data_IF_366298011617
#
_entry.id   IF_366298011617
#
_cell.length_a   1.000
_cell.length_b   1.000
_cell.length_c   1.000
_cell.angle_alpha   90.00
_cell.angle_beta   90.00
_cell.angle_gamma   90.00
#
_symmetry.space_group_name_H-M   'P 1'
#
loop_
_entity.id
_entity.type
_entity.pdbx_description
1 polymer ?
#
# COMPACT_ATOMS: atom_id res chain seq x y z
N UNK A 1 -7.22 -11.35 -10.16
CA UNK A 1 -8.60 -11.31 -9.63
C UNK A 1 -8.84 -9.14 -9.92
N UNK A 2 -9.82 -9.13 -10.40
CA UNK A 2 -10.05 -7.96 -10.19
C UNK A 2 -11.33 -7.32 -9.22
N UNK A 3 -10.38 -6.37 -8.26
CA UNK A 3 -11.17 -5.92 -6.94
C UNK A 3 -12.64 -4.86 -7.99
N UNK A 4 -14.12 -5.65 -7.55
CA UNK A 4 -15.46 -4.52 -7.19
C UNK A 4 -15.18 -3.83 -6.06
N UNK A 5 -16.07 -2.96 -6.44
CA UNK A 5 -16.47 -2.14 -5.08
C UNK A 5 -16.88 -2.86 -4.10
N UNK A 6 -18.61 -4.16 -4.34
CA UNK A 6 -19.21 -4.79 -3.69
C UNK A 6 -18.36 -6.04 -3.20
N UNK A 7 -16.92 -6.23 -3.56
CA UNK A 7 -15.98 -6.88 -2.86
C UNK A 7 -14.96 -6.11 -2.02
N UNK A 8 -14.68 -4.97 -2.54
CA UNK A 8 -14.21 -4.62 -1.01
C UNK A 8 -14.57 -4.12 0.13
N UNK A 9 -16.27 -3.54 -0.54
CA UNK A 9 -16.95 -3.01 1.11
C UNK A 9 -16.95 -4.34 2.32
N UNK A 10 -17.42 -5.44 1.45
CA UNK A 10 -17.98 -6.58 2.22
C UNK A 10 -17.00 -7.01 2.61
N UNK A 11 -15.45 -7.22 2.09
CA UNK A 11 -13.81 -7.47 2.75
C UNK A 11 -13.88 -6.49 4.06
N UNK A 12 -13.84 -5.27 3.82
CA UNK A 12 -13.62 -4.05 4.60
C UNK A 12 -14.86 -4.16 5.99
N UNK A 13 -15.93 -4.45 5.70
CA UNK A 13 -16.87 -4.84 6.57
C UNK A 13 -16.44 -6.43 7.63
N UNK A 14 -16.04 -7.27 6.84
CA UNK A 14 -15.34 -8.64 7.67
C UNK A 14 -14.23 -7.78 8.62
N UNK A 15 -13.13 -7.77 7.48
CA UNK A 15 -11.92 -7.29 8.39
C UNK A 15 -12.40 -6.14 9.79
N UNK A 16 -13.00 -5.20 9.63
CA UNK A 16 -13.32 -4.62 10.98
C UNK A 16 -14.22 -5.57 11.79
N UNK A 17 -15.12 -6.57 11.38
CA UNK A 17 -15.57 -6.55 12.70
C UNK A 17 -14.79 -8.09 13.04
N UNK A 18 -13.74 -9.07 12.25
CA UNK A 18 -12.97 -9.65 12.70
C UNK A 18 -11.77 -8.64 13.76
N UNK A 19 -11.18 -7.59 13.60
CA UNK A 19 -10.96 -6.51 14.45
C UNK A 19 -11.18 -6.19 15.83
N UNK A 20 -12.43 -6.21 15.75
CA UNK A 20 -13.49 -6.11 16.79
C UNK A 20 -13.60 -6.66 17.92
N UNK A 21 -13.90 -8.29 17.61
CA UNK A 21 -13.79 -9.16 18.28
C UNK A 21 -12.42 -9.53 18.63
N UNK A 22 -11.61 -9.18 18.30
CA UNK A 22 -10.18 -9.16 19.12
C UNK A 22 -10.03 -7.93 20.21
N UNK A 23 -11.03 -7.38 20.73
CA UNK A 23 -11.47 -6.02 21.92
C UNK A 23 -10.92 -4.91 21.26
N UNK A 24 -10.50 -4.50 19.93
CA UNK A 24 -9.92 -3.88 19.18
C UNK A 24 -10.63 -2.41 18.86
N UNK A 25 -10.61 -0.99 19.88
CA UNK A 25 -11.80 -0.22 19.47
C UNK A 25 -11.13 0.39 17.81
N UNK A 26 -11.86 0.38 16.72
CA UNK A 26 -11.70 0.99 15.44
C UNK A 26 -12.53 2.44 15.67
N UNK A 27 -11.63 3.25 14.95
CA UNK A 27 -12.27 4.73 14.27
C UNK A 27 -14.10 4.32 13.73
N UNK A 28 -14.28 5.42 13.36
CA UNK A 28 -15.53 5.95 12.84
C UNK A 28 -15.45 5.47 11.36
N UNK A 29 -15.72 4.60 10.93
CA UNK A 29 -15.18 4.46 9.54
C UNK A 29 -15.84 4.61 8.52
N UNK A 30 -16.21 5.08 7.37
CA UNK A 30 -16.83 4.86 6.02
C UNK A 30 -17.43 3.61 5.89
N UNK A 31 -18.87 2.30 5.48
CA UNK A 31 -19.12 1.70 5.43
C UNK A 31 -18.82 1.23 4.11
N UNK A 32 -18.21 1.98 2.99
CA UNK A 32 -17.57 1.63 1.46
C UNK A 32 -15.88 2.33 1.30
N UNK A 33 -15.59 1.10 0.81
CA UNK A 33 -13.98 1.95 0.69
C UNK A 33 -13.69 2.41 -0.89
N UNK A 34 -13.25 3.26 -0.72
CA UNK A 34 -13.25 4.39 -2.06
C UNK A 34 -11.93 3.62 -2.89
N UNK A 35 -12.20 2.77 -4.14
CA UNK A 35 -11.17 2.47 -5.16
C UNK A 35 -11.09 3.29 -6.04
N UNK A 36 -8.89 3.49 -5.91
CA UNK A 36 -8.56 4.27 -6.74
C UNK A 36 -7.98 3.64 -8.23
N UNK A 37 -6.86 4.82 -9.05
CA UNK A 37 -5.96 4.12 -9.85
C UNK A 37 -4.53 4.08 -9.32
N UNK A 38 -4.63 4.16 -8.24
CA UNK A 38 -3.03 4.51 -7.50
C UNK A 38 -2.36 3.08 -7.84
N UNK A 39 -1.11 2.85 -8.61
CA UNK A 39 0.16 2.00 -9.12
C UNK A 39 1.15 2.25 -8.53
N UNK A 40 1.21 3.13 -7.14
CA UNK A 40 2.27 3.14 -6.15
C UNK A 40 2.05 2.96 -4.81
N UNK A 41 0.69 2.45 -4.34
CA UNK A 41 0.04 2.07 -3.38
C UNK A 41 -0.91 1.70 -2.84
N UNK A 42 -0.84 0.84 -2.05
CA UNK A 42 -1.71 -0.61 -2.15
C UNK A 42 -3.42 0.30 -1.09
N UNK A 43 -3.14 0.92 -0.25
CA UNK A 43 -4.27 1.62 0.80
C UNK A 43 -3.60 2.64 0.84
N UNK A 44 -4.97 3.77 1.86
CA UNK A 44 -4.51 4.75 2.71
C UNK A 44 -5.98 5.13 3.39
N UNK A 45 -5.08 5.12 4.52
CA UNK A 45 -6.34 5.97 5.74
C UNK A 45 -6.73 7.19 5.90
N UNK A 46 -7.27 7.83 5.13
CA UNK A 46 -8.08 9.45 5.59
C UNK A 46 -8.60 10.06 6.52
N UNK A 47 -8.18 10.58 6.88
CA UNK A 47 -9.18 11.20 8.09
C UNK A 47 -10.40 12.68 7.29
N UNK A 48 -11.56 12.42 8.09
CA UNK A 48 -12.31 13.06 7.55
C UNK A 48 -13.02 14.55 8.47
N UNK A 49 -12.94 15.51 7.80
CA UNK A 49 -12.98 16.41 8.50
C UNK A 49 -14.64 16.86 8.22
N UNK A 50 -15.65 17.48 9.31
CA UNK A 50 -16.86 17.68 9.01
C UNK A 50 -17.65 16.65 8.59
N UNK A 51 -17.42 15.16 8.84
CA UNK A 51 -18.69 14.23 8.37
C UNK A 51 -18.84 13.26 9.60
N UNK A 52 -19.86 12.94 9.17
CA UNK A 52 -20.55 11.38 10.18
C UNK A 52 -19.49 10.48 10.66
N UNK A 53 -18.44 10.25 9.54
CA UNK A 53 -17.60 9.21 9.96
C UNK A 53 -15.95 9.93 9.92
N UNK A 54 -15.06 9.35 10.89
CA UNK A 54 -13.59 10.37 11.29
C UNK A 54 -13.05 9.87 10.28
N UNK A 55 -13.06 8.46 9.25
CA UNK A 55 -11.96 7.67 8.21
C UNK A 55 -12.55 7.40 7.48
N UNK A 56 -12.25 7.65 5.85
CA UNK A 56 -12.61 7.04 4.28
C UNK A 56 -11.22 6.12 4.62
N UNK A 57 -11.57 4.69 4.36
CA UNK A 57 -10.61 3.68 3.74
C UNK A 57 -10.46 3.67 1.91
N UNK A 58 -9.47 4.14 1.85
CA UNK A 58 -8.96 3.88 0.09
C UNK A 58 -8.02 2.79 -0.29
N UNK A 59 -8.41 1.90 -1.03
CA UNK A 59 -7.48 1.13 -2.10
C UNK A 59 -7.36 1.31 -3.37
N UNK A 60 -6.29 0.56 -3.79
CA UNK A 60 -5.78 0.84 -5.39
C UNK A 60 -6.87 -1.11 -6.12
N UNK A 61 -7.20 -0.43 -7.20
CA UNK A 61 -8.39 -1.31 -7.63
C UNK A 61 -7.09 -2.73 -8.65
N UNK A 62 -6.00 -2.54 -8.17
CA UNK A 62 -5.09 -3.40 -9.00
C UNK A 62 -4.51 -4.43 -7.75
N UNK A 63 -4.93 -4.53 -6.46
CA UNK A 63 -4.73 -5.38 -5.77
C UNK A 63 -4.83 -7.15 -6.33
N UNK A 64 -3.99 -7.73 -6.10
CA UNK A 64 -3.49 -8.72 -6.70
C UNK A 64 -4.17 -10.04 -6.59
N UNK A 65 -4.27 -10.45 -5.20
CA UNK A 65 -5.54 -11.85 -4.76
C UNK A 65 -6.09 -11.24 -3.34
N UNK A 66 -7.20 -11.97 -2.64
CA UNK A 66 -7.57 -12.05 -1.53
C UNK A 66 -7.10 -11.51 -0.25
N UNK A 67 -5.83 -11.75 -0.34
CA UNK A 67 -4.96 -12.26 1.13
C UNK A 67 -4.30 -10.82 1.23
N UNK A 68 -4.14 -10.21 -0.40
CA UNK A 68 -3.34 -8.80 -0.59
C UNK A 68 -4.31 -7.80 -0.02
N UNK A 69 -5.41 -8.06 -0.82
CA UNK A 69 -6.65 -6.86 -0.35
C UNK A 69 -6.94 -7.14 1.44
N UNK A 70 -7.23 -8.42 1.57
CA UNK A 70 -8.00 -8.66 3.84
C UNK A 70 -5.73 -7.43 4.69
N UNK A 71 -4.57 -7.87 4.04
CA UNK A 71 -4.22 -7.43 4.67
C UNK A 71 -3.49 -5.93 4.42
N UNK A 72 -4.29 -5.12 3.20
CA UNK A 72 -4.09 -3.88 2.53
C UNK A 72 -5.30 -3.08 3.41
N UNK A 73 -6.80 -4.08 3.36
CA UNK A 73 -7.73 -3.18 4.41
C UNK A 73 -7.37 -3.25 5.61
N UNK A 74 -7.07 -4.46 6.46
CA UNK A 74 -7.16 -4.47 8.15
C UNK A 74 -5.60 -3.40 8.14
N UNK A 75 -4.43 -3.27 7.73
CA UNK A 75 -3.37 -2.04 7.56
C UNK A 75 -4.00 -0.68 7.92
N UNK A 76 -4.86 -0.58 6.87
CA UNK A 76 -5.25 0.86 6.89
C UNK A 76 -6.68 1.01 8.28
N UNK A 77 -7.67 -0.24 8.45
CA UNK A 77 -8.52 0.29 9.37
C UNK A 77 -7.68 0.01 10.87
N UNK A 78 -6.15 -0.56 10.70
CA UNK A 78 -6.04 -0.32 12.19
C UNK A 78 -5.13 1.00 12.65
N UNK A 79 -4.97 2.16 11.34
CA UNK A 79 -4.15 3.11 11.35
C UNK A 79 -5.45 4.05 12.35
N UNK A 80 -6.78 3.97 12.00
CA UNK A 80 -8.14 4.74 12.67
C UNK A 80 -8.05 4.16 14.24
N UNK A 81 -7.31 3.40 14.72
CA UNK A 81 -7.21 3.16 16.13
C UNK A 81 -6.65 4.01 16.73
N UNK A 82 -7.08 4.80 17.62
CA UNK A 82 -6.57 6.38 18.40
C UNK A 82 -4.75 5.57 18.80
N UNK A 83 -4.41 6.46 18.71
CA UNK A 83 -2.50 6.68 19.17
C UNK A 83 -1.87 5.37 17.62
N UNK A 84 -2.69 5.31 16.61
CA UNK A 84 -1.86 3.95 15.84
C UNK A 84 -1.87 4.68 14.34
N UNK A 85 -1.80 5.96 14.37
CA UNK A 85 -2.24 6.34 13.06
C UNK A 85 -0.54 6.73 12.62
N UNK A 86 0.31 6.40 13.13
CA UNK A 86 1.71 5.99 12.92
C UNK A 86 1.87 4.36 13.35
N UNK A 87 2.69 3.51 12.69
CA UNK A 87 3.19 2.31 13.15
C UNK A 87 4.18 1.74 14.34
N UNK A 88 3.33 2.92 15.19
CA UNK A 88 4.58 2.54 16.73
C UNK A 88 4.27 1.45 17.11
N UNK A 89 4.82 1.42 18.59
CA UNK A 89 4.30 -0.58 18.91
C UNK A 89 2.70 -0.66 19.28
N UNK A 90 1.90 0.25 19.44
CA UNK A 90 0.83 -0.29 19.42
C UNK A 90 0.34 -0.66 18.34
N UNK A 91 0.97 0.17 16.82
CA UNK A 91 -0.22 -0.57 16.24
C UNK A 91 0.18 -1.79 15.80
N UNK A 92 2.15 -2.21 15.96
CA UNK A 92 2.67 -3.14 16.02
C UNK A 92 1.96 -4.82 16.35
N UNK A 93 1.34 -4.00 17.83
CA UNK A 93 0.92 -4.96 18.30
C UNK A 93 -0.63 -5.77 18.15
N UNK A 94 -1.51 -4.67 17.55
CA UNK A 94 -2.51 -5.13 17.07
C UNK A 94 -2.64 -5.65 15.50
N UNK A 95 -1.36 -5.32 14.86
CA UNK A 95 -1.48 -6.07 13.23
C UNK A 95 -0.79 -7.37 13.65
N UNK A 96 -0.20 -7.39 14.87
CA UNK A 96 0.61 -9.31 15.22
C UNK A 96 -0.84 -9.86 15.65
N UNK A 97 -1.99 -9.26 16.42
CA UNK A 97 -2.89 -9.99 16.92
C UNK A 97 -3.79 -10.62 15.67
N UNK A 98 -3.95 -9.77 15.29
CA UNK A 98 -5.04 -9.97 14.29
C UNK A 98 -4.54 -10.88 12.96
N UNK A 99 -2.76 -10.73 12.89
CA UNK A 99 -1.95 -11.51 11.92
C UNK A 99 -2.23 -13.14 13.08
N UNK A 100 -2.10 -13.22 14.01
CA UNK A 100 -2.08 -14.50 14.90
C UNK A 100 -3.25 -15.16 14.95
N UNK A 101 -4.68 -14.29 15.07
CA UNK A 101 -5.93 -15.07 14.83
C UNK A 101 -6.33 -14.90 13.94
N UNK A 102 -6.09 -14.60 12.79
CA UNK A 102 -6.52 -14.64 11.57
C UNK A 102 -6.20 -15.44 10.25
N UNK A 103 -4.68 -15.30 10.23
CA UNK A 103 -3.95 -15.56 9.31
C UNK A 103 -3.41 -14.86 8.54
N UNK A 104 -3.71 -13.39 8.93
CA UNK A 104 -3.01 -12.59 8.13
C UNK A 104 -1.83 -12.27 8.00
N UNK A 105 -1.51 -11.59 7.48
CA UNK A 105 0.34 -10.74 7.36
C UNK A 105 0.44 -9.59 6.70
N UNK A 106 -0.12 -8.69 8.03
CA UNK A 106 -0.05 -7.36 7.91
C UNK A 106 1.36 -7.00 8.48
N UNK A 107 2.30 -6.26 7.97
CA UNK A 107 3.14 -5.69 7.83
C UNK A 107 3.54 -4.37 7.80
N UNK A 108 4.35 -3.25 8.28
CA UNK A 108 4.75 -2.26 8.44
C UNK A 108 4.77 -1.34 6.89
N UNK A 109 5.43 -2.18 5.90
CA UNK A 109 5.22 -1.72 4.63
C UNK A 109 4.67 -2.45 3.73
N UNK A 110 4.04 -1.56 2.83
CA UNK A 110 2.73 -2.43 2.04
C UNK A 110 3.59 -3.06 0.89
N UNK A 111 3.86 -3.92 0.11
CA UNK A 111 4.70 -4.46 -0.56
C UNK A 111 3.61 -3.94 -2.19
N UNK A 112 4.19 -3.35 -3.03
CA UNK A 112 3.67 -3.06 -4.50
C UNK A 112 3.64 -4.18 -5.53
N UNK A 113 4.62 -5.41 -4.84
CA UNK A 113 4.53 -6.71 -5.97
C UNK A 113 2.74 -7.26 -5.70
N UNK A 114 2.26 -7.06 -4.43
CA UNK A 114 0.78 -7.16 -4.42
C UNK A 114 0.39 -6.53 -5.27
N UNK A 115 0.41 -5.30 -5.99
CA UNK A 115 -0.68 -5.24 -6.91
C UNK A 115 -0.05 -5.76 -8.62
N UNK A 116 -1.26 -6.34 -9.24
CA UNK A 116 -1.25 -6.46 -10.42
C UNK A 116 -1.27 -4.85 -11.45
N UNK A 117 0.26 -4.68 -11.23
CA UNK A 117 0.29 -3.48 -12.00
C UNK A 117 1.76 -3.69 -13.08
N UNK A 118 1.91 -3.05 -13.93
CA UNK A 118 3.20 -3.60 -14.88
C UNK A 118 3.84 -2.63 -14.24
N UNK A 119 5.19 -2.14 -13.99
CA UNK A 119 6.17 -0.90 -14.20
C UNK A 119 5.85 0.04 -15.77
N UNK A 120 6.04 1.32 -15.97
CA UNK A 120 6.19 1.67 -16.93
C UNK A 120 7.59 2.22 -17.46
N UNK A 121 8.62 1.90 -16.92
CA UNK A 121 9.83 2.19 -16.40
C UNK A 121 10.83 1.45 -15.61
N UNK A 122 11.66 1.10 -16.29
CA UNK A 122 13.10 -0.21 -15.41
C UNK A 122 14.37 0.33 -15.75
N UNK A 123 14.77 0.74 -14.32
CA UNK A 123 15.58 1.32 -14.74
C UNK A 123 17.02 0.19 -14.08
N UNK A 124 18.21 0.09 -15.02
CA UNK A 124 19.42 -1.13 -14.44
C UNK A 124 20.28 -0.09 -14.80
N UNK A 125 21.05 -0.69 -13.53
CA UNK A 125 22.51 -0.42 -13.37
C UNK A 125 23.24 -1.52 -14.45
N UNK A 126 24.25 -0.42 -15.23
CA UNK A 126 25.13 -0.95 -16.41
C UNK A 126 26.22 -2.23 -15.81
N UNK A 127 26.50 -1.54 -14.18
CA UNK A 127 27.45 -2.88 -13.25
C UNK A 127 27.31 -3.52 -13.23
N UNK A 128 26.47 -3.32 -12.15
CA UNK A 128 25.90 -4.86 -11.68
C UNK A 128 24.67 -5.45 -11.32
N UNK A 129 24.01 -4.87 -12.73
CA UNK A 129 22.26 -5.47 -12.76
C UNK A 129 21.40 -4.98 -12.05
N UNK A 130 21.54 -4.39 -10.65
CA UNK A 130 20.55 -3.74 -10.26
C UNK A 130 19.40 -2.93 -10.82
N UNK A 131 18.39 -3.70 -10.84
CA UNK A 131 16.62 -3.18 -11.11
C UNK A 131 16.05 -2.01 -10.33
N UNK A 132 15.90 -0.85 -10.94
CA UNK A 132 14.86 -0.55 -9.78
C UNK A 132 13.39 -0.13 -10.67
N UNK A 133 12.46 -0.35 -10.50
CA UNK A 133 10.86 -0.15 -10.99
C UNK A 133 10.22 1.19 -10.84
N UNK A 134 9.42 1.76 -12.09
CA UNK A 134 8.79 3.19 -11.65
C UNK A 134 7.98 2.73 -12.39
N UNK A 135 6.38 3.20 -11.61
CA UNK A 135 5.27 2.96 -12.18
C UNK A 135 4.42 4.58 -13.25
N UNK A 136 5.44 5.48 -12.41
CA UNK A 136 5.26 7.24 -12.59
C UNK A 136 6.73 7.49 -13.49
N UNK A 137 6.23 9.07 -14.15
CA UNK A 137 7.36 9.70 -14.82
C UNK A 137 7.90 10.38 -13.21
N UNK A 138 8.84 10.14 -12.62
CA UNK A 138 9.68 10.84 -11.25
C UNK A 138 10.56 11.64 -11.52
N UNK A 139 11.24 12.02 -10.88
CA UNK A 139 12.50 13.21 -10.55
C UNK A 139 13.83 11.87 -10.94
N UNK A 140 14.03 11.22 -11.51
CA UNK A 140 14.71 9.76 -12.05
C UNK A 140 15.12 9.60 -13.25
N UNK A 141 13.79 9.75 -13.82
CA UNK A 141 13.42 9.34 -14.85
C UNK A 141 13.60 10.77 -15.87
N UNK A 142 13.03 11.54 -15.30
CA UNK A 142 13.19 12.42 -15.88
C UNK A 142 14.83 12.67 -16.10
N UNK A 143 15.67 13.06 -15.52
CA UNK A 143 17.03 13.19 -15.32
C UNK A 143 17.93 12.64 -16.41
N UNK A 144 17.31 11.00 -16.14
CA UNK A 144 17.69 10.07 -17.23
C UNK A 144 17.28 10.14 -18.49
N UNK A 145 15.92 10.56 -18.97
CA UNK A 145 15.54 10.79 -20.08
C UNK A 145 16.25 12.31 -20.77
N UNK A 146 16.86 13.06 -19.82
CA UNK A 146 18.05 14.06 -20.29
C UNK A 146 19.50 14.14 -20.11
N UNK A 147 20.24 12.52 -20.24
CA UNK A 147 21.02 12.16 -19.94
C UNK A 147 22.03 12.70 -19.11
N UNK A 148 21.72 13.12 -18.05
CA UNK A 148 22.16 13.26 -16.68
C UNK A 148 22.59 12.50 -15.81
N UNK A 149 23.96 12.53 -15.75
CA UNK A 149 25.11 11.67 -15.06
C UNK A 149 24.79 11.59 -13.69
N UNK A 150 24.47 12.31 -13.24
CA UNK A 150 24.45 12.72 -11.46
C UNK A 150 23.33 11.74 -10.87
N UNK A 151 22.71 11.08 -11.36
CA UNK A 151 22.26 9.99 -10.70
C UNK A 151 22.90 8.54 -11.12
N UNK A 152 23.30 8.01 -9.86
CA UNK A 152 24.26 7.09 -9.46
C UNK A 152 23.62 5.90 -9.13
N UNK A 153 23.77 4.00 -9.47
CA UNK A 153 23.28 3.29 -8.72
C UNK A 153 23.55 3.39 -6.78
N UNK A 154 22.34 3.01 -6.51
CA UNK A 154 22.43 2.81 -5.02
C UNK A 154 23.34 2.06 -4.30
N UNK A 155 23.59 1.12 -4.95
CA UNK A 155 24.61 -0.14 -4.84
C UNK A 155 26.22 0.09 -4.87
N UNK A 156 26.43 0.25 -5.98
CA UNK A 156 27.83 0.43 -6.33
C UNK A 156 28.19 2.07 -7.11
N UNK A 157 27.58 2.86 -7.29
CA UNK A 157 27.42 4.15 -7.86
C UNK A 157 27.52 4.01 -9.44
N UNK A 158 27.20 2.88 -10.00
CA UNK A 158 27.54 2.64 -11.38
C UNK A 158 26.63 3.75 -12.58
N UNK A 159 27.06 3.46 -13.58
CA UNK A 159 25.62 4.27 -14.51
C UNK A 159 24.47 3.53 -14.73
N UNK A 160 23.48 4.35 -15.17
CA UNK A 160 22.18 3.59 -14.64
C UNK A 160 21.43 3.95 -16.24
N UNK A 161 20.56 3.04 -17.04
CA UNK A 161 20.24 2.90 -17.96
C UNK A 161 18.61 2.90 -17.77
N UNK A 162 18.22 3.79 -18.55
CA UNK A 162 16.62 3.96 -18.15
C UNK A 162 15.75 2.82 -19.81
N UNK A 163 15.08 1.71 -19.37
CA UNK A 163 14.93 1.05 -20.56
C UNK A 163 12.92 1.50 -20.09
N UNK A 164 12.31 2.04 -21.36
CA UNK A 164 10.94 2.21 -20.94
C UNK A 164 10.06 0.92 -21.70
N UNK A 165 8.64 0.80 -20.76
CA UNK A 165 8.33 -1.09 -21.34
C UNK A 165 6.74 -0.31 -21.62
#
# INVERSE_FOLDING_TARGET
MYITQKIADETLLKVKSEIEQLGIQVGKIKPSVKLTSNKTTLGTCNKLNNSDFDFEIRITKYIANEQALKNTIAHEILHSVKGCFNHQKKWKAMAEKVNSKYGYNITRLGDISEANVKPKYIVVCKNCGLEYKYFKKGKVIKYLEANSKNIKCGKCRGELELIRT
#
